data_IF_953257645481
#
_entry.id   IF_953257645481
#
_cell.length_a   1.000
_cell.length_b   1.000
_cell.length_c   1.000
_cell.angle_alpha   90.00
_cell.angle_beta   90.00
_cell.angle_gamma   90.00
#
_symmetry.space_group_name_H-M   'P 1'
#
loop_
_entity.id
_entity.type
_entity.pdbx_description
1 polymer ?
#
# COMPACT_ATOMS: atom_id res chain seq x y z
N UNK A 1 1.26 1.88 15.09
CA UNK A 1 0.99 0.55 14.22
C UNK A 1 2.60 0.14 14.10
N UNK A 2 2.86 -0.82 13.89
CA UNK A 2 4.48 -1.59 13.90
C UNK A 2 4.03 -1.79 12.08
N UNK A 3 5.70 -2.02 11.65
CA UNK A 3 5.22 -2.00 10.07
C UNK A 3 4.64 -3.57 9.70
N UNK A 4 4.62 -4.71 10.83
CA UNK A 4 4.31 -5.88 10.74
C UNK A 4 2.77 -5.86 10.38
N UNK A 5 2.24 -4.83 11.40
CA UNK A 5 0.71 -4.90 11.56
C UNK A 5 -0.07 -4.20 10.80
N UNK A 6 1.20 -2.71 10.03
CA UNK A 6 0.35 -2.27 8.80
C UNK A 6 0.29 -3.33 7.51
N UNK A 7 1.36 -3.41 7.48
CA UNK A 7 1.82 -5.10 6.33
C UNK A 7 0.16 -6.27 6.54
N UNK A 8 0.32 -6.47 7.34
CA UNK A 8 -0.73 -7.36 8.06
C UNK A 8 -2.08 -7.33 7.33
N UNK A 9 -2.88 -5.77 7.68
CA UNK A 9 -3.82 -4.69 7.38
C UNK A 9 -3.84 -4.57 6.08
N UNK A 10 -3.02 -4.68 5.23
CA UNK A 10 -3.26 -4.25 3.94
C UNK A 10 -2.84 -5.20 3.01
N UNK A 11 -2.69 -6.17 3.58
CA UNK A 11 -2.72 -7.67 2.97
C UNK A 11 -4.16 -8.68 3.22
N UNK A 12 -4.68 -8.71 4.50
CA UNK A 12 -5.48 -8.51 4.90
C UNK A 12 -7.32 -7.87 3.64
N UNK A 13 -6.64 -6.47 3.17
CA UNK A 13 -7.29 -6.10 2.50
C UNK A 13 -7.48 -6.01 1.31
N UNK A 14 -6.43 -6.84 0.50
CA UNK A 14 -6.36 -7.15 -1.09
C UNK A 14 -6.34 -8.57 -1.18
N UNK A 15 -6.29 -9.38 -0.19
CA UNK A 15 -6.37 -10.98 -0.03
C UNK A 15 -7.76 -11.30 -1.00
N UNK A 16 -9.05 -10.46 -0.27
CA UNK A 16 -9.96 -10.76 -1.24
C UNK A 16 -10.10 -10.63 -2.85
N UNK A 17 -9.12 -9.49 -3.34
CA UNK A 17 -8.98 -9.75 -4.97
C UNK A 17 -7.77 -10.51 -5.51
N UNK A 18 -7.35 -11.62 -4.69
CA UNK A 18 -6.23 -12.35 -5.23
C UNK A 18 -4.91 -11.52 -4.89
N UNK A 19 -4.61 -10.48 -4.56
CA UNK A 19 -3.56 -9.56 -4.88
C UNK A 19 -2.30 -9.72 -2.86
N UNK A 20 -1.20 -9.75 -3.50
CA UNK A 20 -0.17 -9.31 -2.10
C UNK A 20 0.05 -8.31 -1.68
N UNK A 21 0.52 -7.70 -0.62
CA UNK A 21 1.13 -6.22 -0.15
C UNK A 21 2.31 -6.80 0.48
N UNK A 22 3.69 -6.07 -0.24
CA UNK A 22 4.88 -5.93 0.34
C UNK A 22 5.45 -4.91 0.73
N UNK A 23 6.08 -4.26 1.65
CA UNK A 23 7.15 -3.27 1.92
C UNK A 23 7.86 -3.08 0.59
N UNK A 24 8.33 -2.03 0.02
CA UNK A 24 9.09 -1.84 -0.96
C UNK A 24 10.89 -1.24 -0.56
N UNK A 25 11.40 -2.51 0.17
CA UNK A 25 12.57 -2.46 0.54
C UNK A 25 12.63 -1.22 1.66
N UNK A 26 13.52 -0.75 2.22
CA UNK A 26 13.71 0.63 2.92
C UNK A 26 13.63 1.56 2.09
N UNK A 27 12.06 1.87 0.97
CA UNK A 27 12.35 3.04 0.57
C UNK A 27 10.93 3.29 1.48
N UNK A 28 10.95 4.80 1.74
CA UNK A 28 9.95 6.05 2.40
C UNK A 28 9.74 6.67 1.00
N UNK A 29 8.25 7.23 1.43
CA UNK A 29 7.60 8.45 0.78
C UNK A 29 7.41 9.43 1.46
N UNK A 30 7.59 10.40 1.34
CA UNK A 30 7.02 11.99 1.84
C UNK A 30 5.42 11.61 1.66
N UNK A 31 4.57 11.92 2.37
CA UNK A 31 3.07 12.62 2.08
C UNK A 31 3.04 13.63 3.47
N UNK A 32 1.55 14.46 3.54
CA UNK A 32 1.88 15.40 4.12
C UNK A 32 0.45 14.40 5.31
N UNK A 33 0.42 15.18 6.64
CA UNK A 33 -0.14 14.63 7.45
C UNK A 33 -0.82 16.25 8.13
N UNK A 34 -1.65 16.97 7.78
CA UNK A 34 -1.94 18.30 8.12
C UNK A 34 -0.96 19.13 7.71
N UNK A 35 -0.63 19.54 8.61
CA UNK A 35 0.38 20.95 8.50
C UNK A 35 2.00 20.62 8.28
N UNK A 36 2.08 19.02 8.98
CA UNK A 36 3.35 18.28 8.85
C UNK A 36 3.36 17.45 7.65
N UNK A 37 4.94 17.22 6.96
CA UNK A 37 5.40 16.30 6.10
C UNK A 37 5.89 14.66 6.69
N UNK A 38 5.26 13.76 6.63
CA UNK A 38 5.47 12.57 6.96
C UNK A 38 5.92 11.72 5.87
N UNK A 39 6.98 10.70 6.71
CA UNK A 39 7.75 10.08 5.66
C UNK A 39 7.19 8.28 6.39
N UNK A 40 6.69 8.12 5.65
CA UNK A 40 6.23 5.92 5.95
C UNK A 40 7.18 5.45 4.35
N UNK A 41 7.24 4.03 4.74
CA UNK A 41 7.15 3.27 3.91
C UNK A 41 6.22 2.99 2.67
N UNK A 42 6.90 2.69 1.64
CA UNK A 42 6.00 2.35 0.83
C UNK A 42 5.06 0.81 0.31
N UNK A 43 4.05 0.25 0.52
CA UNK A 43 3.58 -0.10 -0.09
C UNK A 43 3.56 -0.73 -1.45
N UNK A 44 3.96 -2.08 -2.27
CA UNK A 44 4.09 -2.41 -3.08
C UNK A 44 2.70 -3.68 -3.57
N UNK A 45 1.68 -3.39 -4.40
CA UNK A 45 0.87 -4.64 -4.28
C UNK A 45 1.21 -5.09 -5.88
N UNK A 46 0.98 -6.71 -5.82
CA UNK A 46 1.10 -7.22 -6.89
C UNK A 46 0.24 -8.49 -6.80
N UNK A 47 0.24 -8.95 -8.47
CA UNK A 47 -0.80 -10.18 -8.82
C UNK A 47 -1.63 -10.38 -8.39
N UNK A 48 -3.09 -11.24 -8.67
CA UNK A 48 -2.90 -10.99 -10.52
C UNK A 48 -3.34 -9.73 -10.68
N UNK A 49 -2.76 -9.22 -11.90
CA UNK A 49 -3.51 -7.95 -12.33
C UNK A 49 -4.92 -7.68 -12.12
N UNK A 50 -5.21 -6.22 -11.74
CA UNK A 50 -6.32 -5.60 -11.66
C UNK A 50 -6.87 -4.51 -11.85
N UNK A 51 -7.80 -3.87 -12.59
CA UNK A 51 -8.49 -3.13 -12.98
C UNK A 51 -8.24 -1.71 -12.22
N UNK A 52 -8.08 -0.57 -13.01
CA UNK A 52 -7.24 1.09 -12.44
C UNK A 52 -8.00 1.03 -11.25
N UNK A 53 -9.56 1.14 -11.12
CA UNK A 53 -10.74 1.85 -10.76
C UNK A 53 -11.02 0.87 -9.10
N UNK A 54 -10.92 -0.38 -9.14
CA UNK A 54 -10.24 -1.26 -8.23
C UNK A 54 -8.63 -1.18 -7.93
N UNK A 55 -7.49 -1.10 -8.16
CA UNK A 55 -6.42 -0.31 -7.58
C UNK A 55 -6.37 1.01 -6.89
N UNK A 56 -7.21 1.90 -7.47
CA UNK A 56 -7.21 3.50 -6.99
C UNK A 56 -8.22 3.56 -5.93
N UNK A 57 -9.39 2.75 -5.75
CA UNK A 57 -9.88 2.02 -4.08
C UNK A 57 -9.21 1.30 -3.19
N UNK A 58 -8.25 0.40 -3.65
CA UNK A 58 -7.21 -0.27 -2.95
C UNK A 58 -6.53 0.88 -2.01
N UNK A 59 -5.57 1.39 -2.98
CA UNK A 59 -5.05 2.34 -2.65
C UNK A 59 -4.98 3.58 -1.34
N UNK A 60 -6.65 4.20 -1.63
CA UNK A 60 -7.03 5.10 -0.84
C UNK A 60 -7.57 3.87 0.30
N UNK A 61 -8.18 3.10 0.40
CA UNK A 61 -8.53 2.19 2.27
C UNK A 61 -7.29 1.75 2.13
N UNK A 62 -6.57 1.28 1.97
CA UNK A 62 -5.06 0.98 2.57
C UNK A 62 -4.41 2.35 3.22
N UNK A 63 -4.14 3.13 2.42
CA UNK A 63 -3.93 4.84 2.91
C UNK A 63 -4.67 4.84 4.04
N UNK A 64 -5.98 4.94 4.33
CA UNK A 64 -6.64 5.52 5.23
C UNK A 64 -6.60 4.78 6.32
N UNK A 65 -6.69 3.49 6.45
CA UNK A 65 -6.34 2.57 7.57
C UNK A 65 -5.27 1.77 8.07
N UNK A 66 -4.34 2.30 7.11
CA UNK A 66 -2.51 1.88 7.90
C UNK A 66 -2.03 3.52 7.90
N UNK A 67 -2.19 4.76 7.54
CA UNK A 67 -1.70 5.39 7.02
C UNK A 67 -0.47 5.21 6.53
N UNK A 68 -0.15 4.65 5.36
CA UNK A 68 1.11 4.82 4.45
C UNK A 68 0.21 5.77 3.22
N UNK A 69 1.01 6.78 3.22
CA UNK A 69 1.36 7.84 2.45
C UNK A 69 1.49 7.54 0.56
N UNK A 70 1.77 6.03 0.26
CA UNK A 70 1.77 5.64 -1.13
C UNK A 70 2.41 4.22 -1.05
N UNK A 71 1.19 3.38 -1.64
CA UNK A 71 0.75 2.34 -2.44
C UNK A 71 1.13 2.42 -3.83
N UNK A 72 2.16 1.46 -4.36
CA UNK A 72 2.27 1.25 -5.87
C UNK A 72 1.82 -0.35 -6.41
N UNK A 73 1.43 -0.63 -7.47
CA UNK A 73 1.37 -1.75 -8.21
C UNK A 73 2.41 -2.03 -8.73
N UNK A 74 3.00 -3.11 -9.11
CA UNK A 74 3.86 -3.91 -9.85
C UNK A 74 3.31 -4.77 -11.21
N UNK A 75 3.51 -4.05 -12.06
CA UNK A 75 2.91 -4.38 -13.18
C UNK A 75 3.98 -5.74 -13.98
N UNK A 76 5.32 -5.77 -13.45
CA UNK A 76 5.74 -6.73 -14.26
C UNK A 76 7.13 -7.11 -13.00
N UNK A 77 6.07 -7.95 -12.31
CA UNK A 77 7.35 -8.90 -11.26
C UNK A 77 7.65 -10.08 -12.06
N UNK A 78 9.46 -10.16 -12.35
CA UNK A 78 9.86 -11.47 -13.18
C UNK A 78 9.75 -12.25 -12.16
#
# INVERSE_FOLDING_TARGET
MTNEEVLQKANEIVNQYGLMAEFLSDAESVGVGGDCRTYTKIIVLFRPPIDHKTLASLSTKISNVTGINRVTFELARK
#
